data_IF_887207689097
#
_entry.id   IF_887207689097
#
_cell.length_a   1.000
_cell.length_b   1.000
_cell.length_c   1.000
_cell.angle_alpha   90.00
_cell.angle_beta   90.00
_cell.angle_gamma   90.00
#
_symmetry.space_group_name_H-M   'P 1'
#
loop_
_entity.id
_entity.type
_entity.pdbx_description
1 polymer ?
#
# COMPACT_ATOMS: atom_id res chain seq x y z
N UNK A 1 45.55 11.99 -67.65
CA UNK A 1 46.20 12.11 -66.28
C UNK A 1 44.99 12.51 -64.92
N UNK A 2 45.18 11.77 -63.93
CA UNK A 2 44.26 12.10 -62.92
C UNK A 2 44.68 12.93 -61.98
N UNK A 3 44.05 13.51 -61.47
CA UNK A 3 44.15 14.29 -60.26
C UNK A 3 42.95 15.20 -59.85
N UNK A 4 42.47 15.43 -58.94
CA UNK A 4 42.59 15.00 -56.76
C UNK A 4 41.11 14.59 -56.50
N UNK A 5 41.10 13.98 -55.74
CA UNK A 5 40.46 13.56 -55.01
C UNK A 5 40.56 14.04 -53.82
N UNK A 6 40.09 15.41 -52.76
CA UNK A 6 40.27 15.87 -51.59
C UNK A 6 39.77 15.62 -50.53
N UNK A 7 39.29 14.75 -49.96
CA UNK A 7 39.18 14.15 -48.38
C UNK A 7 37.86 15.50 -47.61
N UNK A 8 36.86 14.78 -47.06
CA UNK A 8 36.17 15.82 -46.65
C UNK A 8 36.68 15.53 -44.77
N UNK A 9 36.26 16.69 -44.27
CA UNK A 9 36.54 16.81 -42.69
C UNK A 9 35.95 15.24 -41.91
N UNK A 10 36.84 15.41 -41.08
CA UNK A 10 36.30 14.16 -40.05
C UNK A 10 35.14 15.09 -39.29
N UNK A 11 34.69 14.55 -38.82
CA UNK A 11 33.51 15.27 -37.75
C UNK A 11 33.52 14.18 -36.59
N UNK A 12 33.73 15.31 -35.34
CA UNK A 12 34.28 14.85 -33.98
C UNK A 12 32.91 14.59 -33.26
N UNK A 13 32.53 13.63 -33.04
CA UNK A 13 31.01 13.36 -32.24
C UNK A 13 31.82 11.66 -31.26
N UNK A 14 32.78 12.14 -30.63
CA UNK A 14 32.77 10.71 -29.73
C UNK A 14 31.57 11.30 -28.67
N UNK A 15 30.35 10.29 -28.54
CA UNK A 15 29.66 10.31 -28.20
C UNK A 15 29.89 9.26 -26.39
N UNK A 16 29.78 9.93 -25.80
CA UNK A 16 29.60 9.86 -24.48
C UNK A 16 28.14 9.48 -24.05
N UNK A 17 27.45 8.23 -24.62
CA UNK A 17 26.49 8.02 -24.36
C UNK A 17 26.34 6.51 -24.07
N UNK A 18 26.12 5.72 -22.97
CA UNK A 18 25.19 3.95 -23.39
C UNK A 18 25.59 3.60 -21.41
N UNK A 19 25.54 4.95 -20.36
CA UNK A 19 25.18 4.37 -19.24
C UNK A 19 23.85 4.75 -18.86
N UNK A 20 22.89 3.90 -19.95
CA UNK A 20 21.49 3.67 -19.28
C UNK A 20 21.39 2.36 -18.08
N UNK A 21 21.47 2.53 -16.60
CA UNK A 21 20.68 1.92 -15.61
C UNK A 21 19.52 2.37 -16.56
N UNK A 22 18.94 1.54 -16.67
CA UNK A 22 16.93 1.33 -16.52
C UNK A 22 16.70 1.21 -14.95
N UNK A 23 16.75 2.63 -14.72
CA UNK A 23 16.03 3.35 -13.22
C UNK A 23 14.42 2.48 -13.58
N UNK A 24 14.28 1.62 -12.87
CA UNK A 24 12.84 1.00 -13.74
C UNK A 24 11.99 2.12 -12.25
N UNK A 25 11.12 3.03 -13.52
CA UNK A 25 10.20 3.91 -13.18
C UNK A 25 9.42 3.32 -12.02
N UNK A 26 9.61 4.15 -10.82
CA UNK A 26 8.86 3.25 -9.43
C UNK A 26 6.88 3.42 -9.83
N UNK A 27 6.26 2.31 -10.57
CA UNK A 27 5.27 2.72 -10.56
C UNK A 27 4.57 2.26 -9.68
N UNK A 28 3.71 3.19 -9.59
CA UNK A 28 2.13 2.74 -8.65
C UNK A 28 0.99 2.00 -9.27
N UNK A 29 0.69 1.12 -8.62
CA UNK A 29 -0.37 0.04 -8.95
C UNK A 29 -1.69 0.25 -8.34
N UNK A 30 -2.97 0.36 -8.99
CA UNK A 30 -4.06 0.53 -8.20
C UNK A 30 -4.53 -0.70 -6.93
N UNK A 31 -4.78 -0.17 -6.24
CA UNK A 31 -5.61 -1.16 -4.89
C UNK A 31 -5.18 -1.59 -3.70
N UNK A 32 -4.92 -2.14 -3.30
CA UNK A 32 -3.92 -2.68 -2.05
C UNK A 32 -3.36 -3.92 -2.75
N UNK A 33 -2.16 -3.94 -2.34
CA UNK A 33 -1.49 -5.08 -2.50
C UNK A 33 -1.44 -6.75 -1.87
N UNK A 34 -1.69 -7.76 -3.07
CA UNK A 34 -3.23 -9.02 -2.49
C UNK A 34 -2.42 -9.27 -1.59
N UNK A 35 -0.96 -9.65 -1.50
CA UNK A 35 -0.14 -10.07 0.28
C UNK A 35 -1.00 -9.78 1.12
N UNK A 36 -1.66 -8.33 1.20
CA UNK A 36 -1.80 -7.71 2.16
C UNK A 36 -3.48 -7.81 2.62
N UNK A 37 -4.10 -8.35 1.76
CA UNK A 37 -5.46 -8.66 1.86
C UNK A 37 -6.00 -9.43 3.00
N UNK A 38 -7.49 -9.09 3.74
CA UNK A 38 -7.96 -10.01 4.67
C UNK A 38 -7.64 -8.61 5.97
N UNK A 39 -8.09 -9.04 6.85
CA UNK A 39 -8.40 -8.64 8.52
C UNK A 39 -6.92 -9.18 9.00
N UNK A 40 -6.60 -8.46 10.03
CA UNK A 40 -5.37 -8.21 10.51
C UNK A 40 -5.55 -7.50 12.04
N UNK A 41 -5.46 -8.49 13.10
CA UNK A 41 -5.82 -8.05 14.87
C UNK A 41 -4.58 -7.87 15.06
N UNK A 42 -4.72 -6.61 16.39
CA UNK A 42 -3.40 -6.10 17.44
C UNK A 42 -4.53 -6.08 18.88
N UNK A 43 -4.58 -7.71 18.68
CA UNK A 43 -5.71 -8.81 20.28
C UNK A 43 -6.48 -8.24 20.52
N UNK A 44 -7.04 -8.03 21.22
CA UNK A 44 -8.43 -7.61 21.03
C UNK A 44 -8.41 -5.84 21.49
N UNK A 45 -7.78 -5.12 20.91
CA UNK A 45 -7.99 -3.67 20.89
C UNK A 45 -8.01 -2.97 19.77
N UNK A 46 -7.54 -3.64 18.83
CA UNK A 46 -7.83 -2.96 17.27
C UNK A 46 -7.80 -3.97 16.08
N UNK A 47 -8.43 -3.92 14.71
CA UNK A 47 -7.89 -4.20 13.46
C UNK A 47 -7.63 -3.49 12.55
N UNK A 48 -7.23 -3.88 11.71
CA UNK A 48 -6.83 -3.33 10.16
C UNK A 48 -7.08 -4.17 8.94
N UNK A 49 -7.68 -4.25 7.96
CA UNK A 49 -8.25 -4.40 7.08
C UNK A 49 -7.93 -3.88 5.67
N UNK A 50 -7.34 -5.14 4.51
CA UNK A 50 -7.14 -4.37 3.67
C UNK A 50 -8.08 -5.05 2.59
N UNK A 51 -9.08 -3.94 1.91
CA UNK A 51 -9.91 -4.93 0.59
C UNK A 51 -8.65 -4.90 -0.57
N UNK A 52 -9.50 -5.19 -1.97
CA UNK A 52 -8.95 -4.95 -3.26
C UNK A 52 -8.86 -3.26 -3.64
N UNK A 53 -9.83 -2.36 -3.18
CA UNK A 53 -10.16 -0.95 -3.59
C UNK A 53 -9.58 -0.19 -2.15
N UNK A 54 -9.82 -0.56 -0.93
CA UNK A 54 -9.76 0.28 0.09
C UNK A 54 -9.32 -0.56 1.40
N UNK A 55 -8.79 0.18 2.20
CA UNK A 55 -8.45 -0.15 3.59
C UNK A 55 -8.92 0.50 4.58
N UNK A 56 -9.04 -0.44 5.54
CA UNK A 56 -10.04 0.53 6.97
C UNK A 56 -9.39 -0.30 8.39
N UNK A 57 -9.34 0.45 9.03
CA UNK A 57 -8.87 0.00 10.99
C UNK A 57 -10.25 0.56 11.61
N UNK A 58 -10.14 0.39 12.56
CA UNK A 58 -10.97 0.86 13.99
C UNK A 58 -10.44 -0.22 15.43
N UNK A 59 -10.88 0.72 16.24
CA UNK A 59 -10.87 0.04 17.96
C UNK A 59 -11.53 -0.97 17.48
N UNK A 60 -11.35 -2.64 18.19
CA UNK A 60 -12.79 -3.67 18.29
C UNK A 60 -13.46 -2.41 19.81
N UNK A 61 -14.48 -3.43 20.08
CA UNK A 61 -15.23 -2.80 20.87
C UNK A 61 -16.38 -4.22 21.27
N UNK A 62 -15.68 -3.95 22.91
CA UNK A 62 -16.35 -5.25 23.46
C UNK A 62 -17.92 -4.79 23.42
N UNK A 63 -18.57 -6.16 23.68
CA UNK A 63 -19.80 -6.24 23.96
C UNK A 63 -20.33 -7.25 24.91
N UNK A 64 -21.12 -6.64 26.06
CA UNK A 64 -21.29 -7.40 27.00
C UNK A 64 -22.36 -8.17 27.03
N UNK A 65 -22.90 -8.02 26.35
CA UNK A 65 -24.51 -8.65 25.27
C UNK A 65 -24.23 -9.64 24.89
N UNK A 66 -22.97 -9.91 23.45
CA UNK A 66 -22.52 -10.56 22.92
C UNK A 66 -21.69 -11.41 23.56
N UNK A 67 -20.87 -11.02 24.65
CA UNK A 67 -19.86 -11.78 25.65
C UNK A 67 -18.44 -11.76 24.71
N UNK A 68 -18.38 -10.81 23.87
CA UNK A 68 -17.08 -10.77 22.70
C UNK A 68 -17.32 -9.19 22.48
N UNK A 69 -16.12 -9.14 21.39
CA UNK A 69 -15.80 -7.89 20.68
C UNK A 69 -16.93 -7.73 19.89
N UNK A 70 -16.86 -6.91 19.15
CA UNK A 70 -17.36 -6.01 17.98
C UNK A 70 -16.46 -5.66 16.92
N UNK A 71 -17.21 -5.51 15.74
CA UNK A 71 -15.47 -4.96 14.35
C UNK A 71 -16.84 -3.97 13.77
N UNK A 72 -16.54 -2.77 14.88
CA UNK A 72 -17.63 -1.58 14.11
C UNK A 72 -17.13 -1.52 12.92
N UNK A 73 -17.93 -0.26 12.05
CA UNK A 73 -17.30 -0.04 10.88
C UNK A 73 -15.72 0.99 10.68
N UNK A 74 -15.27 0.77 9.87
CA UNK A 74 -13.57 1.18 10.06
C UNK A 74 -13.93 2.98 9.20
N UNK A 75 -12.99 3.74 9.61
CA UNK A 75 -11.60 4.55 9.22
C UNK A 75 -10.93 3.94 8.08
N UNK A 76 -10.87 4.94 7.28
CA UNK A 76 -9.26 4.14 6.29
C UNK A 76 -9.07 5.09 5.10
N UNK A 77 -8.55 4.40 3.84
CA UNK A 77 -8.44 4.70 2.96
C UNK A 77 -9.11 4.48 1.68
N UNK A 78 -9.70 5.28 0.60
CA UNK A 78 -10.45 4.28 -0.38
C UNK A 78 -9.25 5.23 -2.07
N UNK A 79 -9.46 4.72 -2.88
CA UNK A 79 -9.07 5.20 -4.60
C UNK A 79 -7.32 4.89 -4.04
N UNK A 80 -7.18 3.48 -3.30
CA UNK A 80 -6.14 3.18 -2.68
C UNK A 80 -4.72 2.77 -3.85
N UNK A 81 -3.86 3.36 -3.77
CA UNK A 81 -2.78 2.91 -5.06
C UNK A 81 -1.62 2.38 -3.67
N UNK A 82 -0.70 1.93 -4.28
CA UNK A 82 0.48 1.00 -3.25
C UNK A 82 1.72 1.15 -3.85
N UNK A 83 3.32 1.53 -3.98
CA UNK A 83 3.87 1.36 -4.69
C UNK A 83 5.33 -0.38 -3.43
N UNK A 84 5.45 -1.15 -4.42
CA UNK A 84 6.57 -1.66 -3.61
C UNK A 84 8.09 -1.11 -3.65
N UNK A 85 8.30 -0.96 -2.08
CA UNK A 85 9.60 -0.88 -1.46
C UNK A 85 10.47 -1.64 -1.69
N UNK A 86 10.92 -3.16 -1.87
CA UNK A 86 11.33 -4.26 -1.44
C UNK A 86 11.22 -4.86 -0.62
N UNK A 87 11.44 -6.17 0.39
CA UNK A 87 11.53 -6.88 1.43
C UNK A 87 10.14 -7.17 2.14
N UNK A 88 8.99 -7.24 0.90
CA UNK A 88 7.41 -7.11 1.43
C UNK A 88 7.01 -5.75 2.31
N UNK A 89 8.17 -4.51 1.75
CA UNK A 89 7.27 -3.37 2.15
C UNK A 89 6.67 -2.70 0.97
N UNK A 90 5.47 -1.81 1.05
CA UNK A 90 4.90 -0.98 0.63
C UNK A 90 4.12 0.02 1.29
N UNK A 91 4.19 1.16 0.10
CA UNK A 91 3.73 2.34 0.44
C UNK A 91 2.59 2.32 -0.36
N UNK A 92 1.52 2.44 0.71
CA UNK A 92 0.05 2.90 0.55
C UNK A 92 -0.11 4.35 0.41
N UNK A 93 -0.90 4.88 -0.14
CA UNK A 93 -1.83 6.37 -0.46
C UNK A 93 -3.04 6.25 -1.19
N UNK A 94 -3.48 6.68 -0.44
CA UNK A 94 -5.06 7.30 -0.82
C UNK A 94 -6.10 8.41 0.17
N UNK A 95 -7.37 8.18 -0.73
CA UNK A 95 -8.04 9.34 0.44
C UNK A 95 -8.73 8.85 1.68
N UNK A 96 -8.42 9.41 2.67
CA UNK A 96 -9.52 8.90 3.63
C UNK A 96 -10.57 9.58 3.75
N UNK A 97 -11.49 8.30 4.29
CA UNK A 97 -12.67 7.55 4.62
C UNK A 97 -13.03 7.46 6.35
N UNK A 98 -14.19 8.46 6.74
CA UNK A 98 -14.92 7.93 7.95
C UNK A 98 -15.50 6.73 8.03
N UNK A 99 -16.38 6.55 8.62
CA UNK A 99 -17.54 5.70 9.00
C UNK A 99 -18.65 5.86 8.40
N UNK A 100 -19.31 7.39 8.28
CA UNK A 100 -20.56 7.94 7.89
C UNK A 100 -20.32 8.20 6.20
N UNK A 101 -18.90 8.16 5.70
CA UNK A 101 -18.83 8.50 4.28
C UNK A 101 -19.13 6.72 3.30
N UNK A 102 -19.26 7.09 2.45
CA UNK A 102 -19.45 5.68 1.35
C UNK A 102 -17.88 5.75 0.98
N UNK A 103 -17.09 4.97 0.77
CA UNK A 103 -15.43 4.64 0.54
C UNK A 103 -15.80 4.57 -0.68
N UNK A 104 -17.10 4.15 -1.96
CA UNK A 104 -16.74 4.61 -3.03
C UNK A 104 -16.92 6.28 -3.77
N UNK A 105 -16.87 7.14 -2.90
CA UNK A 105 -16.36 8.54 -3.32
C UNK A 105 -15.91 8.99 -2.08
N UNK A 106 -15.02 9.91 -2.86
CA UNK A 106 -14.08 10.87 -2.36
C UNK A 106 -15.04 12.70 -1.83
N UNK A 107 -14.87 12.34 -0.59
CA UNK A 107 -15.64 13.64 0.03
C UNK A 107 -14.96 14.82 0.44
N UNK A 108 -15.68 16.51 -0.08
CA UNK A 108 -14.66 17.31 0.44
C UNK A 108 -13.99 17.66 1.77
N UNK A 109 -14.54 16.76 2.48
CA UNK A 109 -13.60 16.82 3.93
C UNK A 109 -12.57 15.70 3.89
N UNK A 110 -12.24 15.14 2.84
CA UNK A 110 -11.20 13.57 2.55
C UNK A 110 -9.45 13.90 2.65
N UNK A 111 -9.02 13.35 2.95
CA UNK A 111 -7.88 14.37 2.45
C UNK A 111 -6.91 13.25 2.50
N UNK A 112 -5.81 13.40 1.34
CA UNK A 112 -4.77 12.45 1.40
C UNK A 112 -3.70 11.95 2.40
N UNK A 113 -3.92 10.65 2.49
CA UNK A 113 -3.23 10.03 3.25
C UNK A 113 -2.01 9.33 2.79
N UNK A 114 -0.51 8.99 3.22
CA UNK A 114 -0.15 7.97 2.87
C UNK A 114 0.83 7.14 4.17
N UNK A 115 0.94 5.86 4.12
CA UNK A 115 1.86 5.01 4.67
C UNK A 115 2.27 3.92 4.45
N UNK A 116 3.34 3.17 5.32
CA UNK A 116 4.11 2.25 4.40
C UNK A 116 3.97 1.05 5.45
N UNK A 117 3.64 -0.01 4.79
CA UNK A 117 3.22 -1.48 5.70
C UNK A 117 4.40 -2.62 5.52
N UNK A 118 4.77 -3.68 6.29
CA UNK A 118 6.06 -4.57 5.78
C UNK A 118 5.08 -5.70 6.14
N UNK A 119 4.78 -7.23 5.39
CA UNK A 119 4.45 -8.09 5.85
C UNK A 119 5.75 -8.70 6.01
N UNK A 120 5.73 -8.87 7.45
CA UNK A 120 7.13 -9.64 8.09
C UNK A 120 6.78 -11.38 7.74
N UNK A 121 5.82 -12.27 7.89
CA UNK A 121 5.25 -13.00 7.79
C UNK A 121 4.06 -13.66 6.95
N UNK A 122 3.77 -14.76 6.59
CA UNK A 122 2.17 -14.95 6.64
C UNK A 122 1.22 -14.48 7.69
N UNK A 123 1.27 -14.30 8.41
CA UNK A 123 0.26 -14.30 9.83
C UNK A 123 0.87 -12.93 10.70
N UNK A 124 2.01 -11.89 10.03
CA UNK A 124 2.61 -11.23 10.56
C UNK A 124 2.67 -9.75 9.75
N UNK A 125 1.50 -8.80 10.35
CA UNK A 125 1.92 -7.27 9.54
C UNK A 125 2.07 -6.16 10.03
N UNK A 126 3.40 -5.61 9.61
CA UNK A 126 4.13 -4.64 11.09
C UNK A 126 3.31 -3.24 10.10
N UNK A 127 2.75 -2.20 10.99
CA UNK A 127 2.35 -1.25 10.29
C UNK A 127 3.41 -0.12 10.60
N UNK A 128 4.32 0.25 9.82
CA UNK A 128 5.39 1.02 10.08
C UNK A 128 5.51 2.64 10.61
N UNK A 129 4.74 3.30 10.00
CA UNK A 129 4.63 4.65 10.85
C UNK A 129 3.48 4.24 12.71
N UNK A 130 3.20 3.05 12.78
CA UNK A 130 2.96 3.28 13.76
C UNK A 130 3.79 2.55 15.36
N UNK A 131 4.50 2.09 14.56
CA UNK A 131 5.88 0.58 15.02
C UNK A 131 4.84 -0.44 15.95
N UNK A 132 3.39 -0.55 15.11
CA UNK A 132 2.82 -2.17 15.51
C UNK A 132 3.12 -2.97 14.99
N UNK A 133 2.73 -4.25 15.25
CA UNK A 133 2.27 -5.45 14.58
C UNK A 133 1.04 -6.48 14.79
N UNK A 134 0.47 -6.36 13.62
CA UNK A 134 -0.41 -7.09 13.55
C UNK A 134 -0.85 -8.66 12.90
N UNK A 135 -1.65 -9.50 13.57
CA UNK A 135 -1.75 -10.90 13.31
C UNK A 135 -3.09 -11.08 12.65
N UNK A 136 -2.72 -12.01 11.55
CA UNK A 136 -3.57 -12.54 11.05
C UNK A 136 -4.11 -13.88 11.13
N UNK A 137 -5.34 -14.20 11.53
CA UNK A 137 -5.48 -15.92 12.01
C UNK A 137 -6.16 -16.77 10.58
N UNK A 138 -6.26 -17.84 11.04
CA UNK A 138 -6.81 -18.45 9.77
C UNK A 138 -8.05 -18.51 9.45
N UNK A 139 -8.95 -18.44 10.39
CA UNK A 139 -10.06 -17.96 10.99
C UNK A 139 -10.24 -17.09 11.85
N UNK A 140 -11.90 -16.32 11.75
CA UNK A 140 -11.94 -15.23 12.49
C UNK A 140 -11.81 -16.00 14.34
N UNK A 141 -11.07 -14.82 15.10
CA UNK A 141 -11.26 -15.41 16.32
C UNK A 141 -12.56 -15.59 17.05
N UNK A 142 -12.51 -16.85 17.61
CA UNK A 142 -13.59 -16.59 18.65
C UNK A 142 -13.91 -15.74 19.74
N UNK A 143 -13.21 -14.80 19.88
CA UNK A 143 -13.43 -13.41 21.00
C UNK A 143 -14.19 -12.38 19.67
N UNK A 144 -14.12 -12.66 18.30
CA UNK A 144 -15.02 -11.34 17.67
C UNK A 144 -16.57 -11.82 17.58
N UNK A 145 -17.31 -11.41 17.35
CA UNK A 145 -18.82 -11.78 17.32
C UNK A 145 -19.47 -10.78 16.33
N UNK A 146 -19.49 -10.97 14.86
CA UNK A 146 -19.61 -10.47 14.20
C UNK A 146 -21.68 -10.36 14.28
#
# INVERSE_FOLDING_TARGET
MRSQKLIVLGFLLGGAFLLNPTAKASTYHSGTPKALRGCWYLGKQSYLEYWSRHTGMNNLQYSSVYGGYLKPNPYGLTYVKYKYLGYHTYRLTGWTYSTSQDFRVIDPTSEKYTYNVRLLNSKQLYLCDRNVTYTKYATTPGWIVE
#
